data_IF_585383160462
#
_entry.id   IF_585383160462
#
_cell.length_a   1.000
_cell.length_b   1.000
_cell.length_c   1.000
_cell.angle_alpha   90.00
_cell.angle_beta   90.00
_cell.angle_gamma   90.00
#
_symmetry.space_group_name_H-M   'P 1'
#
loop_
_entity.id
_entity.type
_entity.pdbx_description
1 polymer ?
#
# COMPACT_ATOMS: atom_id res chain seq x y z
N UNK A 1 -34.37 45.57 -73.54
CA UNK A 1 -33.85 44.18 -74.21
C UNK A 1 -33.74 43.42 -72.11
N UNK A 2 -34.12 42.68 -71.98
CA UNK A 2 -33.99 41.18 -72.08
C UNK A 2 -32.66 41.35 -71.70
N UNK A 3 -31.56 40.46 -70.84
CA UNK A 3 -31.84 39.12 -70.10
C UNK A 3 -31.69 39.00 -68.45
N UNK A 4 -32.23 38.97 -67.30
CA UNK A 4 -32.49 37.02 -67.24
C UNK A 4 -31.06 36.74 -66.66
N UNK A 5 -31.04 36.49 -65.26
CA UNK A 5 -30.04 35.04 -64.82
C UNK A 5 -28.72 35.06 -64.24
N UNK A 6 -28.12 35.79 -63.18
CA UNK A 6 -27.16 35.06 -62.58
C UNK A 6 -28.09 34.75 -61.47
N UNK A 7 -28.59 33.97 -60.91
CA UNK A 7 -28.70 33.30 -59.75
C UNK A 7 -27.64 31.87 -59.17
N UNK A 8 -26.93 32.23 -57.65
CA UNK A 8 -26.00 31.16 -57.17
C UNK A 8 -24.88 31.07 -56.79
N UNK A 9 -24.31 31.09 -55.68
CA UNK A 9 -23.10 31.38 -55.53
C UNK A 9 -22.73 32.45 -55.03
N UNK A 10 -22.22 32.81 -53.71
CA UNK A 10 -22.10 32.82 -52.77
C UNK A 10 -22.68 33.51 -51.20
N UNK A 11 -23.94 32.75 -50.74
CA UNK A 11 -24.10 32.38 -49.34
C UNK A 11 -23.26 31.80 -48.37
N UNK A 12 -22.34 31.64 -47.49
CA UNK A 12 -21.92 31.48 -47.42
C UNK A 12 -20.32 31.32 -46.45
N UNK A 13 -20.43 32.34 -45.35
CA UNK A 13 -19.92 33.35 -44.68
C UNK A 13 -20.42 33.91 -43.59
N UNK A 14 -21.51 32.83 -42.66
CA UNK A 14 -21.98 33.47 -41.73
C UNK A 14 -22.72 32.22 -40.86
N UNK A 15 -21.50 31.70 -40.64
CA UNK A 15 -21.31 30.07 -39.36
C UNK A 15 -20.11 29.87 -39.09
N UNK A 16 -19.98 30.22 -38.05
CA UNK A 16 -18.64 29.60 -36.89
C UNK A 16 -18.30 30.85 -36.31
N UNK A 17 -19.36 31.52 -35.57
CA UNK A 17 -18.84 31.67 -33.45
C UNK A 17 -19.34 31.68 -32.55
N UNK A 18 -19.72 29.84 -32.56
CA UNK A 18 -21.04 29.52 -31.58
C UNK A 18 -19.62 28.31 -31.12
N UNK A 19 -18.74 28.62 -30.93
CA UNK A 19 -17.53 28.20 -29.56
C UNK A 19 -18.10 28.85 -28.22
N UNK A 20 -19.11 28.47 -27.75
CA UNK A 20 -19.61 28.31 -26.31
C UNK A 20 -18.17 27.50 -25.79
N UNK A 21 -17.18 27.83 -24.99
CA UNK A 21 -16.20 27.28 -24.28
C UNK A 21 -17.51 27.32 -22.99
N UNK A 22 -18.00 26.48 -23.03
CA UNK A 22 -18.65 25.67 -21.82
C UNK A 22 -17.23 25.32 -20.67
N UNK A 23 -17.42 26.45 -19.92
CA UNK A 23 -16.17 25.82 -18.92
C UNK A 23 -17.05 25.05 -18.10
N UNK A 24 -16.79 23.57 -18.16
CA UNK A 24 -17.69 22.85 -17.31
C UNK A 24 -16.78 22.69 -16.10
N UNK A 25 -18.06 23.38 -15.23
CA UNK A 25 -17.83 23.83 -14.32
C UNK A 25 -17.41 22.11 -13.22
N UNK A 26 -15.78 22.20 -13.36
CA UNK A 26 -15.31 21.11 -12.31
C UNK A 26 -15.82 20.92 -11.27
N UNK A 27 -16.52 19.56 -10.93
CA UNK A 27 -17.26 19.03 -10.05
C UNK A 27 -16.26 19.68 -8.88
N UNK A 28 -16.74 19.63 -7.36
CA UNK A 28 -15.80 20.11 -6.35
C UNK A 28 -15.05 18.89 -5.76
N UNK A 29 -13.29 19.63 -5.94
CA UNK A 29 -12.88 18.46 -5.07
C UNK A 29 -13.23 18.17 -3.45
N UNK A 30 -14.01 17.57 -2.93
CA UNK A 30 -13.97 16.76 -1.57
C UNK A 30 -12.56 16.31 -0.96
N UNK A 31 -11.87 17.12 -0.65
CA UNK A 31 -11.01 16.46 0.36
C UNK A 31 -11.28 16.01 1.62
N UNK A 32 -11.42 14.86 1.97
CA UNK A 32 -11.15 14.16 3.63
C UNK A 32 -10.39 15.07 4.05
N UNK A 33 -11.56 14.99 5.38
CA UNK A 33 -10.64 16.27 6.39
C UNK A 33 -11.31 15.81 8.29
N UNK A 34 -10.53 14.91 8.93
CA UNK A 34 -11.47 14.71 10.18
C UNK A 34 -11.35 15.37 11.33
N UNK A 35 -12.13 15.59 12.46
CA UNK A 35 -11.93 16.97 13.21
C UNK A 35 -11.45 16.32 14.61
N UNK A 36 -10.75 15.09 14.84
CA UNK A 36 -10.01 14.77 15.72
C UNK A 36 -8.41 14.66 15.57
N UNK A 37 -7.75 14.32 16.72
CA UNK A 37 -6.21 14.29 16.60
C UNK A 37 -5.69 12.83 17.09
N UNK A 38 -5.00 11.61 16.78
CA UNK A 38 -4.21 11.33 17.22
C UNK A 38 -3.52 11.26 18.56
N UNK A 39 -3.79 10.34 19.32
CA UNK A 39 -3.61 10.20 21.04
C UNK A 39 -2.02 9.24 21.22
N UNK A 40 -1.71 8.45 20.62
CA UNK A 40 -1.40 7.13 20.84
C UNK A 40 -0.07 7.27 19.15
N UNK A 41 0.95 7.08 19.32
CA UNK A 41 2.11 6.62 18.16
C UNK A 41 1.65 5.18 17.88
N UNK A 42 2.33 4.88 16.56
CA UNK A 42 1.85 3.15 15.80
C UNK A 42 3.03 2.05 17.00
N UNK A 43 4.13 2.65 17.26
CA UNK A 43 4.89 2.23 18.22
C UNK A 43 4.03 2.13 19.57
N UNK A 44 3.89 3.04 20.36
CA UNK A 44 3.28 2.50 21.93
C UNK A 44 1.63 1.87 21.66
N UNK A 45 1.40 1.63 20.69
CA UNK A 45 0.11 0.83 19.72
C UNK A 45 0.79 -0.78 20.12
N UNK A 46 1.77 -0.66 18.86
CA UNK A 46 2.16 -2.01 19.03
C UNK A 46 2.87 -2.54 20.52
N UNK A 47 3.14 -1.84 21.39
CA UNK A 47 4.03 -1.94 22.87
C UNK A 47 2.81 -2.47 24.12
N UNK A 48 1.43 -2.60 23.66
CA UNK A 48 0.14 -2.77 24.29
C UNK A 48 0.33 -4.03 24.12
N UNK A 49 0.64 -4.85 23.14
CA UNK A 49 0.83 -6.41 22.58
C UNK A 49 1.31 -7.24 23.95
N UNK A 50 0.64 -7.96 24.52
CA UNK A 50 1.20 -8.62 25.58
C UNK A 50 1.29 -10.30 25.15
N UNK A 51 1.47 -10.66 24.01
CA UNK A 51 1.15 -11.84 24.04
C UNK A 51 -0.58 -12.56 23.10
N UNK A 52 -1.37 -11.88 23.92
CA UNK A 52 -3.02 -12.61 23.45
C UNK A 52 -3.64 -11.35 22.37
N UNK A 53 -4.26 -12.20 21.79
CA UNK A 53 -5.08 -11.52 20.81
C UNK A 53 -6.13 -10.65 21.28
N UNK A 54 -6.09 -9.72 21.85
CA UNK A 54 -7.28 -8.95 23.21
C UNK A 54 -8.20 -7.56 22.44
N UNK A 55 -9.03 -7.53 22.81
CA UNK A 55 -9.78 -6.07 22.12
C UNK A 55 -9.29 -5.35 22.55
N UNK A 56 -8.90 -4.13 22.04
CA UNK A 56 -8.51 -3.06 22.80
C UNK A 56 -9.51 -1.82 23.60
N UNK A 57 -9.65 -1.83 24.77
CA UNK A 57 -10.71 -0.64 25.37
C UNK A 57 -10.63 0.26 25.50
N UNK A 58 -9.34 0.48 24.95
CA UNK A 58 -8.92 2.03 25.46
C UNK A 58 -9.64 2.74 24.37
N UNK A 59 -9.78 4.31 24.11
CA UNK A 59 -10.24 4.73 23.34
C UNK A 59 -8.72 5.49 22.19
N UNK A 60 -8.22 4.71 21.87
CA UNK A 60 -6.78 5.12 21.15
C UNK A 60 -7.13 5.64 20.05
N UNK A 61 -6.74 6.33 19.07
CA UNK A 61 -6.39 6.78 18.00
C UNK A 61 -5.00 7.26 17.38
N UNK A 62 -4.85 6.20 16.33
CA UNK A 62 -3.47 6.35 15.61
C UNK A 62 -3.39 6.95 14.44
N UNK A 63 -2.52 7.94 13.96
CA UNK A 63 -2.00 8.24 12.73
C UNK A 63 -1.39 7.84 11.98
N UNK A 64 -1.60 6.96 10.27
CA UNK A 64 -0.33 7.25 9.68
C UNK A 64 -0.23 7.57 8.26
N UNK A 65 0.46 7.40 7.53
CA UNK A 65 0.57 7.59 5.73
C UNK A 65 0.59 6.10 5.53
N UNK A 66 -0.63 5.78 4.72
CA UNK A 66 -0.57 4.60 3.64
C UNK A 66 0.76 4.09 2.90
N UNK A 67 1.20 3.35 3.38
CA UNK A 67 2.99 2.83 2.75
C UNK A 67 2.47 1.68 1.63
N UNK A 68 1.56 0.71 1.79
CA UNK A 68 1.05 -0.40 0.98
C UNK A 68 -0.36 -0.49 1.34
N UNK A 69 -0.70 -1.32 0.27
CA UNK A 69 -2.15 -1.66 0.04
C UNK A 69 -2.53 -2.98 -0.64
N UNK A 70 -3.48 -3.10 -1.55
CA UNK A 70 -4.28 -4.26 -2.07
C UNK A 70 -3.80 -4.37 -3.45
N UNK A 71 -3.08 -3.12 -4.00
CA UNK A 71 -3.22 -2.86 -5.50
C UNK A 71 -2.51 -4.05 -6.72
N UNK A 72 -1.41 -4.33 -6.01
CA UNK A 72 -0.78 -5.36 -6.87
C UNK A 72 -1.29 -6.72 -6.21
N UNK A 73 -1.79 -7.21 -5.76
CA UNK A 73 -2.52 -8.13 -4.88
C UNK A 73 -1.01 -8.98 -4.24
N UNK A 74 -0.08 -8.52 -3.96
CA UNK A 74 0.87 -9.19 -2.95
C UNK A 74 0.48 -8.99 -1.75
N UNK A 75 -0.62 -8.12 -1.56
CA UNK A 75 -0.91 -7.93 0.21
C UNK A 75 -2.29 -7.72 -0.16
N UNK A 76 -2.48 -9.08 0.49
CA UNK A 76 -4.14 -9.90 0.21
C UNK A 76 -4.66 -8.79 1.17
N UNK A 77 -5.98 -8.55 0.94
CA UNK A 77 -6.76 -8.07 1.91
C UNK A 77 -5.85 -6.74 2.95
N UNK A 78 -5.30 -6.42 3.10
CA UNK A 78 -4.21 -5.63 4.27
C UNK A 78 -3.97 -4.02 3.73
N UNK A 79 -4.03 -3.09 4.13
CA UNK A 79 -3.15 -1.84 4.48
C UNK A 79 -2.16 -1.74 5.08
N UNK A 80 -0.77 -0.83 4.92
CA UNK A 80 0.43 -0.93 6.13
C UNK A 80 0.14 0.66 6.01
N UNK A 81 0.21 0.81 7.33
CA UNK A 81 0.78 2.34 7.56
C UNK A 81 1.66 2.90 8.49
N UNK A 82 2.69 3.58 8.72
CA UNK A 82 4.00 3.90 8.86
C UNK A 82 3.56 5.44 9.53
N UNK A 83 3.89 6.17 10.69
CA UNK A 83 4.30 6.81 11.59
C UNK A 83 6.14 7.08 11.47
N UNK A 84 6.30 8.28 12.18
CA UNK A 84 8.03 8.42 12.25
C UNK A 84 8.29 7.92 13.50
N UNK A 85 7.48 6.57 14.26
CA UNK A 85 7.75 5.87 15.48
C UNK A 85 7.48 3.86 14.89
N UNK A 86 6.71 3.80 13.94
CA UNK A 86 6.90 2.83 13.53
C UNK A 86 6.01 2.67 12.55
N UNK A 87 5.69 0.88 11.87
CA UNK A 87 4.78 0.48 11.13
C UNK A 87 3.64 -0.49 11.21
N UNK A 88 2.78 -0.62 11.15
CA UNK A 88 1.75 -1.77 11.61
C UNK A 88 0.65 -2.17 10.27
N UNK A 89 0.38 -3.87 9.72
CA UNK A 89 -0.48 -3.91 9.03
C UNK A 89 -1.83 -3.94 9.60
N UNK A 90 -3.04 -3.48 8.88
CA UNK A 90 -4.32 -3.84 8.94
C UNK A 90 -5.22 -4.52 8.27
N UNK A 91 -5.17 -5.68 8.78
CA UNK A 91 -6.08 -6.88 8.33
C UNK A 91 -8.01 -6.38 8.11
N UNK A 92 -8.15 -6.03 6.42
CA UNK A 92 -9.32 -5.51 6.33
C UNK A 92 -10.26 -6.62 5.31
N UNK A 93 -11.62 -6.92 5.44
CA UNK A 93 -12.07 -8.09 5.29
C UNK A 93 -12.56 -7.35 3.73
N UNK A 94 -12.61 -6.58 3.28
CA UNK A 94 -12.59 -5.57 1.74
C UNK A 94 -11.63 -5.86 1.17
N UNK A 95 -12.05 -5.76 -0.09
CA UNK A 95 -10.88 -5.91 -1.19
C UNK A 95 -11.17 -4.67 -1.71
N UNK A 96 -10.13 -4.23 -3.31
CA UNK A 96 -9.88 -2.66 -3.26
C UNK A 96 -9.84 -1.71 -2.54
N UNK A 97 -8.58 -1.74 -1.51
CA UNK A 97 -8.31 -1.23 -0.61
C UNK A 97 -7.80 -0.21 -1.10
N UNK A 98 -7.35 -0.25 -1.96
CA UNK A 98 -5.79 1.15 -3.26
C UNK A 98 -6.94 2.08 -3.71
N UNK A 99 -8.08 1.82 -3.90
CA UNK A 99 -9.30 2.97 -4.75
C UNK A 99 -9.43 3.69 -3.56
N UNK A 100 -9.28 3.56 -1.99
CA UNK A 100 -10.10 4.15 -1.34
C UNK A 100 -8.69 5.18 -0.37
N UNK A 101 -7.68 4.40 -0.23
CA UNK A 101 -6.75 4.18 0.61
C UNK A 101 -5.03 3.96 -0.24
N UNK A 102 -4.82 4.92 -1.03
CA UNK A 102 -3.93 5.37 -1.75
C UNK A 102 -2.76 5.75 -1.01
N UNK A 103 -1.49 4.57 -1.47
CA UNK A 103 -0.36 5.22 -1.24
C UNK A 103 0.09 6.62 -0.65
N UNK A 104 0.64 6.89 0.20
CA UNK A 104 0.75 8.59 0.19
C UNK A 104 -0.38 9.38 1.06
N UNK A 105 -1.44 8.41 1.07
CA UNK A 105 -3.27 8.99 1.88
C UNK A 105 -2.73 9.03 4.24
N UNK A 106 -2.75 10.45 4.03
CA UNK A 106 -2.55 9.94 5.73
C UNK A 106 -4.12 9.57 5.93
N UNK A 107 -4.12 9.01 6.99
CA UNK A 107 -5.83 8.21 7.33
C UNK A 107 -5.31 8.41 9.41
N UNK A 108 -6.36 7.93 9.51
CA UNK A 108 -6.32 8.04 11.46
C UNK A 108 -7.36 6.80 11.62
N UNK A 109 -7.09 5.99 12.56
CA UNK A 109 -7.53 4.65 12.91
C UNK A 109 -7.94 4.89 14.20
N UNK A 110 -9.29 4.25 14.63
CA UNK A 110 -10.29 4.41 15.95
C UNK A 110 -9.84 2.78 16.59
N UNK A 111 -9.23 2.74 17.62
CA UNK A 111 -8.75 1.35 18.12
C UNK A 111 -9.47 1.19 18.42
N UNK A 112 -10.26 1.48 19.48
CA UNK A 112 -11.39 1.03 20.26
C UNK A 112 -11.85 -0.12 19.88
N UNK A 113 -11.92 -1.19 20.43
CA UNK A 113 -12.78 -2.43 19.80
C UNK A 113 -11.83 -3.26 18.56
N UNK A 114 -11.05 -3.04 18.42
CA UNK A 114 -10.70 -3.37 17.52
C UNK A 114 -9.40 -4.39 18.51
N UNK A 115 -8.55 -5.50 17.68
CA UNK A 115 -8.23 -6.66 18.09
C UNK A 115 -6.36 -6.19 17.65
N UNK A 116 -5.15 -6.33 18.80
CA UNK A 116 -3.83 -6.43 18.41
C UNK A 116 -4.02 -7.75 18.24
N UNK A 117 -2.95 -8.33 17.55
CA UNK A 117 -2.61 -10.46 17.91
C UNK A 117 -1.43 -9.77 17.12
N UNK A 118 -0.77 -10.96 17.28
CA UNK A 118 0.45 -11.40 16.50
C UNK A 118 0.06 -12.61 15.49
N UNK A 119 0.72 -12.22 13.86
CA UNK A 119 0.74 -13.50 12.92
C UNK A 119 2.39 -13.75 13.02
N UNK A 120 2.79 -14.69 13.46
CA UNK A 120 4.07 -15.80 13.52
C UNK A 120 5.63 -14.48 13.28
N UNK A 121 5.28 -13.53 14.75
CA UNK A 121 5.95 -12.10 14.78
C UNK A 121 5.95 -10.55 14.16
N UNK A 122 4.83 -11.27 13.58
CA UNK A 122 3.73 -9.65 12.86
C UNK A 122 2.92 -9.32 13.95
N UNK A 123 3.10 -8.10 14.78
CA UNK A 123 1.74 -7.88 15.25
C UNK A 123 0.89 -7.06 14.15
N UNK A 124 -0.32 -7.02 14.07
CA UNK A 124 -1.41 -6.50 13.14
C UNK A 124 -2.33 -6.10 13.89
N UNK A 125 -2.80 -5.08 13.51
CA UNK A 125 -4.65 -4.33 14.11
C UNK A 125 -5.51 -5.17 13.19
N UNK A 126 -6.21 -5.94 13.50
CA UNK A 126 -7.69 -6.54 12.69
C UNK A 126 -8.67 -6.71 13.98
N UNK A 127 -9.25 -8.05 13.22
CA UNK A 127 -10.06 -8.06 14.57
C UNK A 127 -10.44 -9.73 15.14
N UNK A 128 -11.05 -10.19 15.98
CA UNK A 128 -10.83 -11.94 16.29
C UNK A 128 -11.75 -12.52 15.32
N UNK A 129 -10.78 -13.67 14.91
CA UNK A 129 -11.44 -14.62 14.01
C UNK A 129 -10.70 -15.65 15.12
N UNK A 130 -11.50 -16.86 14.99
CA UNK A 130 -10.92 -18.06 15.71
C UNK A 130 -9.96 -17.95 17.10
N UNK A 131 -9.92 -17.16 17.54
CA UNK A 131 -9.47 -17.21 18.81
C UNK A 131 -7.80 -16.59 18.38
N UNK A 132 -7.42 -15.81 17.03
CA UNK A 132 -6.26 -15.53 16.97
C UNK A 132 -6.80 -14.23 15.97
N UNK A 133 -5.68 -13.51 15.44
CA UNK A 133 -6.02 -12.02 14.34
C UNK A 133 -6.62 -12.44 12.89
N UNK A 134 -7.46 -11.82 13.16
CA UNK A 134 -7.98 -11.70 11.58
C UNK A 134 -8.38 -10.55 11.52
N UNK A 135 -9.35 -10.30 10.42
CA UNK A 135 -9.81 -9.24 9.53
C UNK A 135 -10.81 -8.18 10.27
N UNK A 136 -10.82 -7.24 9.96
CA UNK A 136 -11.58 -6.09 10.05
C UNK A 136 -13.32 -6.59 9.40
N UNK A 137 -14.03 -6.74 10.11
CA UNK A 137 -15.41 -6.90 8.47
C UNK A 137 -15.59 -5.57 8.13
N UNK A 138 -15.95 -5.57 6.69
CA UNK A 138 -16.33 -4.54 6.22
C UNK A 138 -17.37 -3.40 6.73
N UNK A 139 -18.33 -3.92 6.88
CA UNK A 139 -19.21 -3.39 7.90
C UNK A 139 -18.56 -2.32 9.12
N UNK A 140 -17.52 -2.82 9.59
CA UNK A 140 -17.13 -1.71 10.62
C UNK A 140 -16.02 -0.77 10.40
N UNK A 141 -15.18 -0.92 9.10
CA UNK A 141 -14.43 -0.18 8.48
C UNK A 141 -15.12 1.38 8.28
N UNK A 142 -15.61 1.76 7.83
CA UNK A 142 -15.91 3.11 8.09
C UNK A 142 -15.83 3.90 9.39
N UNK A 143 -16.64 3.29 10.89
CA UNK A 143 -16.49 3.12 12.20
C UNK A 143 -14.87 3.69 12.39
N UNK A 144 -14.24 2.65 12.16
CA UNK A 144 -12.90 2.71 12.73
C UNK A 144 -11.36 3.73 11.85
N UNK A 145 -11.71 3.53 10.30
CA UNK A 145 -10.66 4.36 9.19
C UNK A 145 -11.09 5.39 8.98
N UNK A 146 -10.63 6.62 9.26
CA UNK A 146 -10.77 7.82 8.38
C UNK A 146 -9.74 8.21 7.85
N UNK A 147 -10.24 8.79 6.29
CA UNK A 147 -9.04 9.47 5.79
C UNK A 147 -8.78 10.76 5.68
N UNK A 148 -7.84 11.27 5.43
CA UNK A 148 -7.53 12.77 6.16
C UNK A 148 -6.72 12.88 5.04
N UNK A 149 -6.80 14.69 4.33
CA UNK A 149 -5.80 15.07 3.18
C UNK A 149 -6.32 14.41 1.72
N UNK A 150 -5.55 14.62 0.85
CA UNK A 150 -5.53 13.94 -0.36
C UNK A 150 -4.38 13.53 -0.61
N UNK A 151 -4.18 12.31 -1.40
CA UNK A 151 -3.06 11.54 -1.31
C UNK A 151 -1.42 11.95 -1.66
N UNK A 152 -0.65 12.06 -0.65
CA UNK A 152 0.80 12.67 -0.72
C UNK A 152 1.66 11.94 -1.27
N UNK A 153 3.05 11.89 -0.92
CA UNK A 153 4.26 11.50 -1.01
C UNK A 153 4.17 10.45 0.34
N UNK A 154 4.50 8.91 -0.21
CA UNK A 154 4.66 7.93 1.39
C UNK A 154 6.07 8.37 1.43
N UNK A 155 6.39 7.89 3.19
CA UNK A 155 7.36 7.91 3.86
C UNK A 155 8.23 7.57 2.91
N UNK A 156 10.12 8.35 3.19
CA UNK A 156 11.04 7.35 2.44
C UNK A 156 10.86 6.02 3.21
N UNK A 157 11.85 5.57 2.19
CA UNK A 157 11.78 4.01 2.76
C UNK A 157 13.40 3.85 3.90
N UNK A 158 13.42 3.34 4.84
CA UNK A 158 14.71 3.37 5.65
C UNK A 158 16.00 2.60 4.88
N UNK A 159 17.01 3.44 4.41
CA UNK A 159 17.72 2.65 4.20
C UNK A 159 18.57 1.63 4.97
N UNK A 160 19.02 0.26 4.96
CA UNK A 160 19.23 -0.75 5.92
C UNK A 160 19.94 -1.80 5.32
N UNK A 161 20.80 -2.27 5.64
CA UNK A 161 21.73 -3.51 5.03
C UNK A 161 21.15 -4.56 5.46
N UNK A 162 21.31 -6.14 4.76
CA UNK A 162 20.68 -7.40 5.44
C UNK A 162 20.84 -7.66 6.93
N UNK A 163 22.06 -7.37 7.77
CA UNK A 163 22.90 -7.33 8.71
C UNK A 163 22.28 -6.98 9.92
N UNK A 164 21.83 -5.62 9.18
CA UNK A 164 21.21 -4.76 10.57
C UNK A 164 19.72 -4.82 10.62
N UNK A 165 18.65 -5.87 9.99
CA UNK A 165 17.64 -6.08 9.67
C UNK A 165 17.07 -6.62 11.25
N UNK A 166 15.73 -5.80 12.04
CA UNK A 166 15.77 -5.99 13.14
C UNK A 166 14.34 -5.62 13.52
N UNK A 167 13.76 -6.29 14.67
CA UNK A 167 12.12 -6.26 14.82
C UNK A 167 11.35 -5.09 14.93
N UNK A 168 11.91 -4.21 14.95
CA UNK A 168 11.91 -2.58 15.32
C UNK A 168 11.46 -1.90 13.72
N UNK A 169 12.12 -2.83 12.45
CA UNK A 169 12.03 -2.45 11.46
C UNK A 169 10.21 -3.22 10.28
N UNK A 170 9.96 -4.05 11.36
CA UNK A 170 9.09 -4.88 10.68
C UNK A 170 7.52 -3.69 10.38
N UNK A 171 6.97 -4.22 9.46
CA UNK A 171 5.94 -3.20 8.80
C UNK A 171 6.36 -1.88 8.15
N UNK A 172 7.32 -1.87 8.41
CA UNK A 172 8.33 -0.27 7.64
C UNK A 172 8.71 -0.12 6.33
N UNK A 173 8.63 0.68 5.39
CA UNK A 173 8.80 1.06 4.45
C UNK A 173 10.92 0.56 4.71
N UNK A 174 11.46 -0.28 3.45
CA UNK A 174 13.00 -0.22 3.88
C UNK A 174 13.28 -0.04 2.29
N UNK A 175 15.04 -0.06 2.11
CA UNK A 175 15.57 -0.19 0.90
C UNK A 175 16.62 -0.72 1.55
N UNK A 176 16.68 -1.98 0.64
CA UNK A 176 18.36 -2.43 0.55
C UNK A 176 18.98 -2.50 -0.41
N UNK A 177 20.31 -1.97 -0.85
CA UNK A 177 21.05 -1.94 -1.68
C UNK A 177 22.28 -2.52 -2.51
N UNK A 178 22.68 -2.71 -3.63
CA UNK A 178 23.61 -3.34 -3.53
C UNK A 178 23.63 -5.26 -3.62
N UNK A 179 22.26 -5.46 -3.82
CA UNK A 179 21.48 -6.65 -3.59
C UNK A 179 21.25 -7.30 -5.19
N UNK A 180 21.13 -8.93 -5.27
CA UNK A 180 20.79 -9.55 -6.42
C UNK A 180 20.47 -10.82 -5.96
N UNK A 181 19.42 -11.29 -6.88
CA UNK A 181 18.62 -12.44 -6.97
C UNK A 181 19.66 -13.76 -7.03
N UNK A 182 19.24 -14.66 -5.96
CA UNK A 182 20.32 -16.08 -6.56
C UNK A 182 19.73 -16.74 -7.26
N UNK A 183 18.66 -16.44 -8.04
CA UNK A 183 17.91 -17.13 -9.04
C UNK A 183 17.32 -16.23 -10.26
N UNK A 184 18.21 -15.39 -10.91
CA UNK A 184 17.77 -14.50 -11.81
C UNK A 184 16.68 -15.02 -13.23
N UNK A 185 16.15 -14.68 -14.22
CA UNK A 185 15.41 -15.55 -14.96
C UNK A 185 14.51 -15.94 -14.88
N UNK A 186 13.85 -16.55 -13.75
CA UNK A 186 12.75 -16.93 -13.05
C UNK A 186 11.86 -16.48 -13.00
N UNK A 187 10.39 -16.92 -12.86
CA UNK A 187 9.18 -16.42 -11.76
C UNK A 187 8.96 -15.54 -10.66
N UNK A 188 8.71 -14.40 -10.10
CA UNK A 188 8.50 -13.99 -8.76
C UNK A 188 7.81 -15.14 -8.02
N UNK A 189 6.54 -16.09 -8.61
CA UNK A 189 5.61 -16.68 -7.93
C UNK A 189 5.26 -17.76 -8.91
N UNK A 190 5.02 -18.66 -8.53
CA UNK A 190 4.76 -19.85 -9.47
C UNK A 190 3.21 -20.19 -9.37
N UNK A 191 2.66 -20.43 -9.94
CA UNK A 191 1.29 -20.36 -9.84
C UNK A 191 1.09 -21.60 -9.16
N UNK A 192 1.72 -22.56 -8.51
CA UNK A 192 1.89 -23.83 -7.87
C UNK A 192 1.56 -23.78 -6.30
N UNK A 193 1.54 -22.56 -5.99
CA UNK A 193 1.60 -22.64 -4.15
C UNK A 193 0.73 -21.42 -4.57
N UNK A 194 0.87 -20.77 -3.26
CA UNK A 194 -0.08 -19.31 -2.73
C UNK A 194 1.13 -18.40 -2.66
N UNK A 195 2.40 -18.72 -2.36
CA UNK A 195 3.44 -17.72 -2.55
C UNK A 195 4.57 -18.72 -2.82
N UNK A 196 5.78 -17.39 -3.24
CA UNK A 196 7.21 -18.13 -3.23
C UNK A 196 8.07 -17.41 -2.66
N UNK A 197 8.91 -18.04 -2.52
CA UNK A 197 10.21 -17.52 -1.75
C UNK A 197 11.21 -17.18 -2.66
N UNK A 198 12.28 -16.39 -2.91
CA UNK A 198 12.99 -15.69 -3.50
C UNK A 198 14.14 -15.05 -2.43
N UNK A 199 15.41 -15.60 -2.90
CA UNK A 199 16.35 -14.86 -2.29
C UNK A 199 17.23 -13.84 -2.62
N UNK A 200 17.53 -12.66 -2.17
CA UNK A 200 18.27 -11.67 -2.63
C UNK A 200 19.47 -12.15 -1.55
N UNK A 201 20.95 -11.31 -2.14
CA UNK A 201 21.95 -11.07 -1.42
C UNK A 201 22.90 -10.49 -1.70
N UNK A 202 23.97 -10.14 -0.97
CA UNK A 202 24.44 -8.72 -0.84
C UNK A 202 25.71 -9.03 -1.12
N UNK A 203 26.81 -8.16 -1.16
CA UNK A 203 28.47 -8.58 -1.48
C UNK A 203 28.99 -9.56 -0.46
N UNK A 204 28.63 -9.02 1.12
CA UNK A 204 28.77 -10.08 2.07
C UNK A 204 28.64 -11.43 2.13
N UNK A 205 27.50 -11.64 1.04
CA UNK A 205 27.05 -12.98 1.18
C UNK A 205 25.25 -12.87 2.37
N UNK A 206 25.44 -12.26 2.60
CA UNK A 206 23.87 -12.52 3.59
C UNK A 206 22.77 -12.17 2.64
N UNK A 207 21.81 -12.99 3.21
CA UNK A 207 20.21 -13.58 2.22
C UNK A 207 19.29 -12.78 3.03
N UNK A 208 18.24 -12.06 2.20
CA UNK A 208 17.08 -11.92 2.79
C UNK A 208 15.89 -12.46 1.89
N UNK A 209 14.46 -13.02 2.41
CA UNK A 209 13.58 -13.57 1.46
C UNK A 209 13.10 -12.57 1.44
N UNK A 210 12.98 -12.84 -0.27
CA UNK A 210 11.84 -11.68 -1.22
C UNK A 210 10.22 -12.64 -1.19
N UNK A 211 9.36 -12.64 -0.38
CA UNK A 211 8.45 -13.13 -0.95
C UNK A 211 7.27 -12.87 -1.88
N UNK A 212 6.55 -13.14 -2.79
CA UNK A 212 5.72 -12.82 -3.64
C UNK A 212 4.52 -13.78 -3.57
N UNK A 213 3.33 -13.59 -3.26
CA UNK A 213 1.83 -14.21 -3.58
C UNK A 213 2.03 -15.05 -5.50
N UNK A 214 1.51 -15.60 -5.06
CA UNK A 214 0.80 -15.79 -6.50
C UNK A 214 -0.24 -15.23 -7.34
N UNK A 215 -0.65 -14.34 -6.52
CA UNK A 215 -1.75 -13.60 -7.26
C UNK A 215 -1.58 -11.99 -7.21
N UNK A 216 0.25 -11.84 -6.92
CA UNK A 216 0.41 -10.29 -7.51
C UNK A 216 0.43 -10.08 -9.08
N UNK A 217 0.37 -9.36 -9.34
CA UNK A 217 0.26 -8.95 -10.76
C UNK A 217 1.60 -9.00 -11.30
N UNK A 218 2.94 -8.78 -11.08
CA UNK A 218 4.32 -9.12 -11.39
C UNK A 218 4.67 -10.53 -10.81
N UNK A 219 3.96 -11.59 -10.35
CA UNK A 219 4.27 -12.90 -10.01
C UNK A 219 4.42 -13.81 -11.17
N UNK A 220 4.18 -13.41 -12.53
CA UNK A 220 4.65 -14.39 -13.40
C UNK A 220 6.38 -13.35 -14.60
N UNK A 221 6.45 -11.84 -14.04
CA UNK A 221 7.10 -11.51 -14.73
C UNK A 221 8.50 -12.21 -14.18
N UNK A 222 9.78 -12.23 -14.57
CA UNK A 222 10.79 -12.96 -14.98
C UNK A 222 11.77 -11.53 -13.77
N UNK A 223 12.46 -12.48 -12.89
CA UNK A 223 13.17 -11.91 -11.73
C UNK A 223 14.33 -11.13 -12.97
N UNK A 224 14.99 -10.06 -12.32
CA UNK A 224 15.83 -9.30 -13.38
C UNK A 224 17.78 -9.68 -12.36
N UNK A 225 18.03 -9.54 -13.39
CA UNK A 225 19.30 -9.70 -12.83
C UNK A 225 20.46 -8.57 -12.56
N UNK A 226 21.34 -8.91 -12.18
CA UNK A 226 22.39 -7.78 -11.53
C UNK A 226 22.45 -7.10 -10.20
N UNK A 227 23.18 -6.16 -9.63
CA UNK A 227 22.77 -5.71 -8.46
C UNK A 227 21.63 -4.62 -8.57
N UNK A 228 20.84 -4.51 -7.82
CA UNK A 228 19.83 -3.95 -7.63
C UNK A 228 19.24 -2.75 -6.57
N UNK A 229 18.67 -2.09 -6.49
CA UNK A 229 18.02 -1.15 -5.42
C UNK A 229 16.70 -1.95 -5.34
N UNK A 230 15.96 -2.63 -4.12
CA UNK A 230 15.02 -3.35 -3.72
C UNK A 230 14.39 -2.50 -2.04
N UNK A 231 13.21 -1.92 -2.58
CA UNK A 231 12.36 -1.31 -1.37
C UNK A 231 11.61 -2.22 -1.52
N UNK A 232 10.79 -1.81 -0.14
CA UNK A 232 9.74 -3.13 0.07
C UNK A 232 8.97 -3.03 1.53
N UNK A 233 8.04 -3.54 2.18
CA UNK A 233 7.90 -3.66 3.38
C UNK A 233 7.98 -4.87 4.14
N UNK A 234 9.16 -4.22 5.11
CA UNK A 234 9.89 -5.86 5.74
C UNK A 234 8.58 -6.12 6.61
N UNK A 235 9.07 -7.77 6.74
CA UNK A 235 7.56 -8.97 7.68
C UNK A 235 8.98 -9.85 8.08
N UNK A 236 8.11 -10.34 9.39
CA UNK A 236 8.91 -11.53 9.79
C UNK A 236 7.90 -12.60 10.16
N UNK A 237 8.35 -13.90 9.44
CA UNK A 237 7.77 -14.80 9.97
C UNK A 237 8.34 -15.94 10.67
N UNK A 238 7.91 -16.33 12.24
CA UNK A 238 8.74 -17.36 13.02
C UNK A 238 10.31 -16.29 13.31
N UNK A 239 11.28 -16.96 12.86
CA UNK A 239 12.36 -16.22 13.06
C UNK A 239 13.06 -15.64 11.89
N UNK A 240 12.32 -15.84 10.51
CA UNK A 240 12.96 -15.55 9.18
C UNK A 240 12.72 -14.05 9.04
N UNK A 241 12.98 -12.87 8.53
CA UNK A 241 12.85 -11.76 7.92
C UNK A 241 12.13 -11.97 6.33
N UNK A 242 11.31 -11.06 6.08
CA UNK A 242 10.45 -11.31 4.65
C UNK A 242 10.23 -9.92 3.85
N UNK A 243 10.87 -9.13 3.21
CA UNK A 243 10.47 -8.66 2.78
C UNK A 243 9.85 -8.79 1.11
N UNK A 244 8.71 -7.96 1.58
CA UNK A 244 7.54 -8.14 0.34
C UNK A 244 7.41 -6.61 -0.88
N UNK A 245 7.46 -6.77 -1.60
CA UNK A 245 7.37 -5.78 -2.80
C UNK A 245 5.94 -5.20 -2.90
N UNK A 246 5.47 -3.98 -2.92
CA UNK A 246 4.21 -3.12 -3.45
C UNK A 246 3.84 -3.68 -4.57
N UNK A 247 4.93 -3.33 -5.39
CA UNK A 247 4.74 -3.65 -7.11
C UNK A 247 6.67 -4.11 -7.42
N UNK A 248 5.92 -3.99 -8.88
CA UNK A 248 7.67 -4.66 -9.37
C UNK A 248 8.55 -3.45 -9.91
N UNK A 249 8.27 -2.12 -9.46
CA UNK A 249 8.71 -1.04 -9.68
C UNK A 249 9.65 -0.63 -8.56
N UNK A 250 9.46 -1.35 -7.51
CA UNK A 250 10.27 -1.63 -6.08
C UNK A 250 11.50 -1.86 -6.21
N UNK A 251 11.59 -2.89 -7.33
CA UNK A 251 13.24 -2.83 -8.09
C UNK A 251 13.69 -1.68 -8.88
N UNK A 252 14.99 -1.56 -8.28
CA UNK A 252 15.66 -0.36 -9.25
C UNK A 252 17.10 -0.71 -9.56
N UNK A 253 17.23 0.05 -10.73
CA UNK A 253 18.75 -0.17 -10.92
C UNK A 253 19.84 0.74 -10.24
#
# INVERSE_FOLDING_TARGET
MKTKNIILIIIATLVINACEKKEFDKPPINVPVVEFNANTSIKQLKDKYNGTCDTITDDIIIQGVVIANDESGNFYKTLIIQDNTAGIELKIDKSYLYTEYKVGQRIYIKCKNLFLGDYNGTIQLGYIYNNSIGRIPDVLVNEHIFRDSLPGTPPKPVKVDITDLDDFLISQLIQVENVSFDTPNVLFAEQTSSATNRNIRNEGGYTLIVRTSQYADFAQSLIPSGNKTITGVLSKYNKDFQLYLRNISDIAD
#
